data_IF_104303794137
#
_entry.id   IF_104303794137
#
_cell.length_a   1.000
_cell.length_b   1.000
_cell.length_c   1.000
_cell.angle_alpha   90.00
_cell.angle_beta   90.00
_cell.angle_gamma   90.00
#
_symmetry.space_group_name_H-M   'P 1'
#
loop_
_entity.id
_entity.type
_entity.pdbx_description
1 polymer ?
#
# COMPACT_ATOMS: atom_id res chain seq x y z
N UNK A 1 -0.51 27.18 0.23
CA UNK A 1 -0.94 25.73 0.61
C UNK A 1 -0.05 24.84 0.77
N UNK A 2 0.67 24.31 1.83
CA UNK A 2 1.70 23.69 1.66
C UNK A 2 1.42 22.38 0.67
N UNK A 3 2.19 21.18 -0.02
CA UNK A 3 1.77 20.42 -0.19
C UNK A 3 1.71 19.12 0.78
N UNK A 4 0.47 18.33 0.88
CA UNK A 4 0.83 16.85 1.49
C UNK A 4 2.19 16.02 1.83
N UNK A 5 2.30 16.37 3.15
CA UNK A 5 3.69 15.76 3.39
C UNK A 5 3.44 14.63 3.75
N UNK A 6 4.22 13.34 2.95
CA UNK A 6 4.00 12.21 3.20
C UNK A 6 4.48 11.66 4.47
N UNK A 7 3.88 10.45 4.62
CA UNK A 7 4.58 10.32 5.94
C UNK A 7 6.20 9.69 6.15
N UNK A 8 6.70 9.87 7.25
CA UNK A 8 7.82 9.37 7.39
C UNK A 8 8.65 7.58 7.20
N UNK A 9 9.34 7.99 7.28
CA UNK A 9 10.17 6.00 7.18
C UNK A 9 9.02 4.93 8.29
N UNK A 10 9.22 5.25 9.54
CA UNK A 10 9.06 4.86 10.71
C UNK A 10 7.34 5.03 10.91
N UNK A 11 7.06 6.37 10.40
CA UNK A 11 5.30 6.29 10.29
C UNK A 11 4.64 4.90 9.02
N UNK A 12 5.34 5.23 8.07
CA UNK A 12 4.94 4.72 6.78
C UNK A 12 5.31 2.69 7.67
N UNK A 13 6.39 2.73 7.73
CA UNK A 13 6.65 1.40 8.54
C UNK A 13 5.62 1.03 9.53
N UNK A 14 5.30 1.67 10.83
CA UNK A 14 4.11 1.16 11.83
C UNK A 14 2.73 0.95 11.05
N UNK A 15 2.50 2.28 10.15
CA UNK A 15 1.45 1.72 9.72
C UNK A 15 0.68 0.74 9.02
N UNK A 16 1.75 -0.12 8.00
CA UNK A 16 1.55 -0.94 7.08
C UNK A 16 2.16 -1.85 7.07
N UNK A 17 3.56 -2.44 8.20
CA UNK A 17 4.80 -3.61 8.41
C UNK A 17 3.18 -4.26 9.31
N UNK A 18 3.10 -5.86 8.59
CA UNK A 18 2.31 -6.49 9.58
C UNK A 18 0.65 -6.46 9.38
N UNK A 19 0.19 -5.70 8.58
CA UNK A 19 -1.14 -4.81 8.86
C UNK A 19 -2.19 -5.27 7.00
N UNK A 20 -3.05 -5.17 7.08
CA UNK A 20 -3.82 -4.87 5.75
C UNK A 20 -4.32 -3.88 5.47
N UNK A 21 -4.09 -3.34 4.22
CA UNK A 21 -4.69 -2.06 3.57
C UNK A 21 -5.80 -2.77 2.61
N UNK A 22 -6.91 -2.41 3.10
CA UNK A 22 -7.89 -2.32 1.62
C UNK A 22 -8.22 -0.58 1.21
N UNK A 23 -8.76 -0.85 0.05
CA UNK A 23 -8.46 0.35 -1.00
C UNK A 23 -9.02 -0.10 -2.62
N UNK A 24 -9.23 1.14 -3.13
CA UNK A 24 -9.84 1.16 -4.25
C UNK A 24 -9.14 2.15 -4.89
N UNK A 25 -8.65 2.12 -6.89
CA UNK A 25 -8.15 2.88 -7.41
C UNK A 25 -9.07 3.61 -8.04
N UNK A 26 -8.60 4.18 -8.89
CA UNK A 26 -8.66 5.29 -9.82
C UNK A 26 -10.25 4.64 -11.11
N UNK A 27 -9.91 3.45 -11.19
CA UNK A 27 -10.95 2.52 -11.76
C UNK A 27 -12.49 2.16 -10.79
N UNK A 28 -11.96 2.09 -10.12
CA UNK A 28 -13.70 2.00 -8.68
C UNK A 28 -13.13 0.21 -8.59
N UNK A 29 -11.95 0.04 -9.06
CA UNK A 29 -11.35 -1.47 -8.84
C UNK A 29 -10.88 -1.69 -7.42
N UNK A 30 -11.46 -2.67 -6.32
CA UNK A 30 -10.88 -2.73 -5.48
C UNK A 30 -10.26 -4.05 -4.71
N UNK A 31 -9.26 -3.70 -4.05
CA UNK A 31 -8.17 -4.68 -3.49
C UNK A 31 -7.51 -4.65 -2.41
N UNK A 32 -7.32 -6.06 -1.47
CA UNK A 32 -7.04 -6.04 -0.62
C UNK A 32 -5.14 -6.29 -0.67
N UNK A 33 -4.13 -5.27 0.46
CA UNK A 33 -3.01 -5.23 0.44
C UNK A 33 -2.57 -5.72 1.82
N UNK A 34 -2.16 -7.55 1.69
CA UNK A 34 -1.05 -7.52 3.25
C UNK A 34 -0.04 -7.21 3.09
N UNK A 35 0.81 -6.64 3.58
CA UNK A 35 2.59 -6.82 3.71
C UNK A 35 3.04 -7.44 5.20
N UNK A 36 3.36 -8.19 4.57
CA UNK A 36 4.03 -9.00 5.20
C UNK A 36 5.44 -8.10 5.82
N UNK A 37 6.03 -8.49 7.28
CA UNK A 37 7.18 -8.14 7.68
C UNK A 37 8.63 -8.73 7.08
N UNK A 38 8.01 -10.05 6.41
CA UNK A 38 9.70 -10.25 5.20
C UNK A 38 9.96 -9.52 4.08
N UNK A 39 8.55 -8.34 3.77
CA UNK A 39 9.02 -7.51 2.27
C UNK A 39 8.48 -8.53 1.16
N UNK A 40 7.20 -9.49 1.71
CA UNK A 40 6.37 -10.04 0.46
C UNK A 40 4.89 -8.97 0.91
N UNK A 41 4.31 -8.44 -0.56
CA UNK A 41 2.79 -8.12 -0.57
C UNK A 41 2.40 -9.33 -0.92
N UNK A 42 1.14 -9.70 -0.36
CA UNK A 42 -0.02 -10.27 -0.76
C UNK A 42 -1.35 -9.48 -1.08
N UNK A 43 -1.79 -9.58 -2.35
CA UNK A 43 -2.56 -8.99 -2.71
C UNK A 43 -3.93 -10.23 -3.30
N UNK A 44 -5.36 -9.05 -3.00
CA UNK A 44 -6.56 -10.14 -3.94
C UNK A 44 -7.57 -9.05 -4.03
N UNK A 45 -7.87 -9.04 -5.18
CA UNK A 45 -8.46 -8.19 -6.16
C UNK A 45 -10.20 -8.85 -5.45
N UNK A 46 -11.18 -7.93 -6.27
CA UNK A 46 -12.55 -8.35 -5.52
C UNK A 46 -13.10 -9.80 -6.63
N UNK A 47 -12.30 -10.05 -7.62
CA UNK A 47 -12.73 -11.38 -8.42
C UNK A 47 -12.06 -12.45 -7.62
N UNK A 48 -11.23 -12.58 -6.76
CA UNK A 48 -10.56 -13.01 -5.47
C UNK A 48 -9.51 -13.44 -5.83
N UNK A 49 -8.64 -13.00 -7.41
CA UNK A 49 -7.31 -13.55 -7.55
C UNK A 49 -6.54 -12.91 -7.01
N UNK A 50 -5.42 -13.82 -6.34
CA UNK A 50 -4.49 -13.67 -5.90
C UNK A 50 -3.10 -13.02 -6.39
N UNK A 51 -2.67 -12.03 -5.73
CA UNK A 51 -0.88 -11.43 -6.38
C UNK A 51 0.30 -11.43 -5.07
N UNK A 52 1.25 -12.04 -5.48
CA UNK A 52 2.21 -11.23 -4.75
C UNK A 52 3.35 -10.48 -5.72
N UNK A 53 3.94 -9.45 -4.49
CA UNK A 53 5.21 -8.65 -4.77
C UNK A 53 5.49 -8.54 -3.97
N UNK A 54 6.76 -7.60 -3.93
CA UNK A 54 7.87 -6.95 -2.98
C UNK A 54 7.35 -5.91 -2.64
N UNK A 55 7.42 -5.65 -1.11
CA UNK A 55 7.15 -4.09 -0.80
C UNK A 55 8.67 -3.75 0.17
N UNK A 56 8.72 -2.85 -0.04
CA UNK A 56 9.83 -2.15 1.36
C UNK A 56 9.20 -0.52 1.53
N UNK A 57 9.77 0.14 2.29
CA UNK A 57 9.61 1.01 3.22
C UNK A 57 10.89 2.12 2.99
N UNK A 58 11.43 2.94 1.86
CA UNK A 58 12.84 3.79 1.68
C UNK A 58 13.18 4.87 2.94
N UNK A 59 14.33 5.15 2.63
CA UNK A 59 14.43 5.87 3.53
C UNK A 59 13.79 7.57 3.52
N UNK A 60 13.34 7.47 2.60
CA UNK A 60 11.99 8.86 2.53
C UNK A 60 10.79 8.53 3.15
N UNK A 61 10.81 7.21 3.28
CA UNK A 61 9.19 6.93 3.73
C UNK A 61 8.07 6.62 2.64
N UNK A 62 8.84 6.38 1.18
CA UNK A 62 7.96 6.31 0.63
C UNK A 62 7.80 4.29 0.44
N UNK A 63 6.35 4.28 -0.31
CA UNK A 63 6.35 2.78 -0.37
C UNK A 63 6.81 1.92 -1.38
N UNK A 64 8.02 1.72 -1.56
CA UNK A 64 8.36 0.56 -2.70
C UNK A 64 7.72 -0.55 -3.27
N UNK A 65 7.84 -0.08 -4.52
CA UNK A 65 6.47 -1.99 -4.83
C UNK A 65 7.42 -2.61 -6.33
N UNK A 66 7.23 -3.82 -5.80
CA UNK A 66 7.74 -4.46 -7.02
C UNK A 66 7.20 -5.70 -7.45
N UNK A 67 6.32 -5.74 -8.61
CA UNK A 67 5.44 -7.40 -9.24
C UNK A 67 6.33 -7.64 -9.87
N UNK A 68 6.18 -9.16 -10.15
CA UNK A 68 7.09 -10.08 -10.93
C UNK A 68 7.17 -9.75 -12.19
N UNK A 69 6.04 -8.97 -13.04
CA UNK A 69 6.32 -8.32 -14.42
C UNK A 69 6.96 -6.85 -14.39
N UNK A 70 7.37 -6.25 -12.96
CA UNK A 70 8.29 -4.88 -13.36
C UNK A 70 9.44 -5.26 -13.18
N UNK A 71 9.88 -4.86 -14.46
CA UNK A 71 11.78 -4.23 -14.44
C UNK A 71 12.13 -3.44 -13.51
N UNK A 72 11.62 -3.04 -12.67
CA UNK A 72 12.46 -2.33 -11.61
C UNK A 72 11.00 -1.63 -10.00
N UNK A 73 11.98 -1.61 -8.98
CA UNK A 73 10.55 -0.60 -8.56
C UNK A 73 10.07 0.18 -8.46
N UNK A 74 8.78 0.59 -8.44
CA UNK A 74 8.30 1.44 -7.97
C UNK A 74 7.78 2.55 -6.47
N UNK A 75 8.30 3.22 -6.48
CA UNK A 75 8.25 4.45 -4.93
C UNK A 75 7.23 5.29 -4.96
N UNK A 76 6.33 5.50 -4.19
CA UNK A 76 5.77 6.39 -3.95
C UNK A 76 4.97 7.04 -2.66
N UNK A 77 5.03 8.22 -2.44
CA UNK A 77 4.82 8.41 -1.23
C UNK A 77 3.30 8.09 -0.68
N UNK A 78 3.35 7.73 0.92
CA UNK A 78 1.91 7.61 1.35
C UNK A 78 1.37 8.66 2.10
N UNK A 79 0.74 9.31 1.49
CA UNK A 79 -0.19 10.37 1.71
C UNK A 79 -1.58 10.57 2.66
N UNK A 80 -1.61 10.91 3.93
CA UNK A 80 -2.48 10.92 4.69
C UNK A 80 -3.76 11.91 4.15
N UNK A 81 -4.86 11.67 4.24
CA UNK A 81 -6.31 12.17 3.95
C UNK A 81 -7.20 12.87 5.59
N UNK A 82 -7.69 13.59 5.46
CA UNK A 82 -8.03 14.07 5.98
C UNK A 82 -9.93 13.45 7.04
N UNK A 83 -9.86 12.31 6.34
CA UNK A 83 -11.32 11.39 6.66
C UNK A 83 -10.13 10.23 7.07
N UNK A 84 -9.24 10.15 7.40
CA UNK A 84 -8.02 8.78 8.15
C UNK A 84 -7.94 7.80 6.95
N UNK A 85 -7.93 7.48 5.61
CA UNK A 85 -7.52 7.01 4.87
C UNK A 85 -5.96 7.30 4.21
N UNK A 86 -5.77 7.21 3.11
CA UNK A 86 -4.15 6.90 2.53
C UNK A 86 -4.45 7.09 0.87
N UNK A 87 -3.61 8.24 0.41
CA UNK A 87 -3.16 8.43 -0.94
C UNK A 87 -2.31 7.75 -1.45
N UNK A 88 -1.79 6.66 -2.34
CA UNK A 88 -0.84 5.96 -2.99
C UNK A 88 -1.24 6.57 -4.44
N UNK A 89 0.32 7.78 -4.73
CA UNK A 89 -0.06 8.21 -6.36
C UNK A 89 1.13 7.46 -6.81
N UNK A 90 0.62 5.60 -7.00
CA UNK A 90 0.72 4.65 -8.18
C UNK A 90 0.20 5.16 -9.56
N UNK A 91 0.44 4.53 -10.66
CA UNK A 91 -0.02 4.80 -12.29
C UNK A 91 -1.68 4.52 -11.96
N UNK A 92 -2.28 3.71 -11.19
CA UNK A 92 -3.74 3.59 -11.08
C UNK A 92 -4.74 4.55 -9.76
N UNK A 93 -3.63 5.33 -9.59
CA UNK A 93 -3.85 5.92 -8.34
C UNK A 93 -4.90 5.19 -7.17
N UNK A 94 -4.26 4.41 -5.92
CA UNK A 94 -4.86 4.06 -5.20
C UNK A 94 -4.78 4.61 -4.03
N UNK A 95 -5.98 4.56 -3.40
CA UNK A 95 -6.83 4.91 -2.10
C UNK A 95 -7.00 3.93 -1.23
N UNK A 96 -5.90 4.02 -0.17
CA UNK A 96 -6.46 2.67 0.84
C UNK A 96 -7.47 3.77 1.96
N UNK A 97 -8.50 2.96 2.30
CA UNK A 97 -9.92 3.40 3.13
C UNK A 97 -9.21 2.93 4.43
N UNK A 98 -9.35 1.64 4.49
CA UNK A 98 -8.96 1.18 5.92
C UNK A 98 -7.68 0.26 5.98
N UNK A 99 -6.74 0.49 7.16
CA UNK A 99 -5.85 -0.24 7.60
C UNK A 99 -6.63 -1.09 8.86
N UNK A 100 -6.33 -2.49 8.36
CA UNK A 100 -6.41 -3.00 10.01
C UNK A 100 -5.04 -3.85 10.38
N UNK A 101 -4.95 -4.23 11.49
CA UNK A 101 -3.62 -5.23 12.25
C UNK A 101 -3.93 -7.12 11.55
N UNK A 102 -2.74 -7.26 11.07
CA UNK A 102 -2.53 -8.64 10.82
C UNK A 102 -3.20 -8.92 9.06
N UNK A 103 -3.38 -10.44 9.13
CA UNK A 103 -3.73 -10.80 7.71
C UNK A 103 -5.04 -11.58 8.49
N UNK A 104 -6.32 -10.68 8.54
CA UNK A 104 -7.75 -10.96 8.97
C UNK A 104 -8.37 -11.95 7.74
N UNK A 105 -7.62 -11.56 6.12
CA UNK A 105 -8.21 -12.17 5.19
C UNK A 105 -7.48 -13.75 4.78
N UNK A 106 -6.73 -13.97 5.59
CA UNK A 106 -5.57 -15.26 5.39
C UNK A 106 -5.04 -15.51 4.22
N UNK A 107 -4.58 -14.00 3.54
CA UNK A 107 -3.85 -14.12 2.16
C UNK A 107 -2.74 -14.95 2.06
#
# INVERSE_FOLDING_TARGET
MAAPKGLSQAEAEALIKGNTAEGTNRFKKNMTWYFDPSGELRKRDDRGNKGKAKWSINKQGKLCYQDKHMKSEDCVAILPRADGGYDLPFDAQWNWQKITPGNPHNL
#
